data_IF_784287275942
#
_entry.id   IF_784287275942
#
_cell.length_a   1.000
_cell.length_b   1.000
_cell.length_c   1.000
_cell.angle_alpha   90.00
_cell.angle_beta   90.00
_cell.angle_gamma   90.00
#
_symmetry.space_group_name_H-M   'P 1'
#
loop_
_entity.id
_entity.type
_entity.pdbx_description
1 polymer ?
#
# COMPACT_ATOMS: atom_id res chain seq x y z
N UNK A 1 -8.89 28.95 49.80
CA UNK A 1 -8.18 28.69 48.10
C UNK A 1 -6.84 27.81 48.40
N UNK A 2 -7.28 26.76 47.75
CA UNK A 2 -6.31 25.53 47.38
C UNK A 2 -6.00 25.30 46.56
N UNK A 3 -4.69 26.25 46.07
CA UNK A 3 -4.27 25.90 44.95
C UNK A 3 -4.18 24.48 44.63
N UNK A 4 -4.28 23.67 43.63
CA UNK A 4 -3.87 22.45 43.48
C UNK A 4 -2.54 22.14 42.28
N UNK A 5 -1.37 22.25 43.23
CA UNK A 5 -0.41 22.11 41.95
C UNK A 5 -0.38 20.96 41.29
N UNK A 6 0.37 21.07 39.75
CA UNK A 6 -0.23 20.29 38.67
C UNK A 6 1.25 19.36 39.12
N UNK A 7 1.60 18.26 39.49
CA UNK A 7 1.85 17.56 39.84
C UNK A 7 2.80 17.31 38.55
N UNK A 8 3.77 17.81 38.41
CA UNK A 8 4.79 17.53 37.14
C UNK A 8 4.82 15.85 36.85
N UNK A 9 3.74 15.57 35.60
CA UNK A 9 3.51 14.14 35.14
C UNK A 9 5.45 14.07 34.77
N UNK A 10 6.15 13.02 35.47
CA UNK A 10 7.19 12.57 34.77
C UNK A 10 7.03 11.83 33.53
N UNK A 11 7.27 12.92 32.31
CA UNK A 11 7.00 12.68 30.89
C UNK A 11 7.95 11.35 30.45
N UNK A 12 7.69 10.57 30.74
CA UNK A 12 8.53 9.16 30.14
C UNK A 12 8.98 9.86 28.54
N UNK A 13 10.23 9.03 27.68
CA UNK A 13 10.36 9.26 26.37
C UNK A 13 8.91 9.28 25.43
N UNK A 14 8.33 7.97 25.41
CA UNK A 14 6.74 7.59 24.71
C UNK A 14 6.22 9.10 24.85
N UNK A 15 5.66 10.10 25.40
CA UNK A 15 5.09 10.84 25.68
C UNK A 15 5.15 12.11 25.03
N UNK A 16 6.65 12.15 24.58
CA UNK A 16 6.71 13.04 23.52
C UNK A 16 7.11 12.41 22.27
N UNK A 17 7.11 11.37 21.55
CA UNK A 17 7.42 10.31 20.40
C UNK A 17 6.25 11.12 19.50
N UNK A 18 6.63 11.66 18.53
CA UNK A 18 5.27 11.68 17.44
C UNK A 18 4.46 10.47 16.95
N UNK A 19 5.67 9.47 17.06
CA UNK A 19 4.92 7.98 16.18
C UNK A 19 4.16 7.82 17.22
N UNK A 20 4.19 7.71 18.30
CA UNK A 20 3.88 7.36 19.25
C UNK A 20 2.24 7.61 19.67
N UNK A 21 2.61 9.50 19.91
CA UNK A 21 1.38 10.26 20.02
C UNK A 21 0.02 9.88 18.81
N UNK A 22 0.70 10.09 17.56
CA UNK A 22 -0.04 9.76 16.51
C UNK A 22 -0.71 8.20 15.99
N UNK A 23 0.11 7.29 16.92
CA UNK A 23 -0.37 5.85 17.15
C UNK A 23 -1.83 6.00 18.13
N UNK A 24 -1.64 6.48 19.31
CA UNK A 24 -2.59 6.49 20.35
C UNK A 24 -3.69 7.44 19.75
N UNK A 25 -3.27 8.51 19.09
CA UNK A 25 -4.38 9.72 18.33
C UNK A 25 -5.33 8.71 17.92
N UNK A 26 -4.81 8.13 16.45
CA UNK A 26 -5.38 6.73 15.71
C UNK A 26 -6.27 5.89 16.14
N UNK A 27 -6.23 5.50 17.05
CA UNK A 27 -6.66 4.13 17.77
C UNK A 27 -8.13 4.84 18.87
N UNK A 28 -8.28 6.35 19.65
CA UNK A 28 -9.01 6.78 19.95
C UNK A 28 -10.04 7.35 18.15
N UNK A 29 -9.34 7.98 17.64
CA UNK A 29 -10.44 8.00 16.47
C UNK A 29 -10.91 6.88 15.96
N UNK A 30 -10.01 5.51 15.33
CA UNK A 30 -11.11 4.83 15.16
C UNK A 30 -12.28 4.09 16.27
N UNK A 31 -11.69 4.55 17.70
CA UNK A 31 -12.65 3.96 19.07
C UNK A 31 -14.50 4.88 18.46
N UNK A 32 -13.84 5.71 18.65
CA UNK A 32 -14.91 6.99 18.41
C UNK A 32 -15.43 6.51 16.94
N UNK A 33 -14.91 6.63 16.40
CA UNK A 33 -15.69 5.82 14.90
C UNK A 33 -16.49 4.79 15.00
N UNK A 34 -15.98 3.42 15.27
CA UNK A 34 -16.60 2.43 15.12
C UNK A 34 -17.85 2.49 16.73
N UNK A 35 -17.66 3.49 18.06
CA UNK A 35 -18.79 3.48 18.76
C UNK A 35 -19.98 4.65 17.50
N UNK A 36 -19.88 5.82 16.76
CA UNK A 36 -20.85 6.31 16.07
C UNK A 36 -21.31 4.89 14.97
N UNK A 37 -20.51 4.37 14.11
CA UNK A 37 -21.15 3.43 12.87
C UNK A 37 -21.73 2.09 13.34
N UNK A 38 -21.54 1.89 14.70
CA UNK A 38 -21.63 0.59 15.24
C UNK A 38 -21.14 -1.02 14.44
N UNK A 39 -21.45 -1.85 14.84
CA UNK A 39 -21.23 -3.13 15.05
C UNK A 39 -20.96 -3.88 13.69
N UNK A 40 -22.20 -3.25 12.70
CA UNK A 40 -22.59 -3.69 11.45
C UNK A 40 -22.76 -2.75 10.33
N UNK A 41 -21.30 -1.41 10.70
CA UNK A 41 -21.37 -0.05 9.84
C UNK A 41 -19.98 -0.29 8.99
N UNK A 42 -19.80 0.42 8.21
CA UNK A 42 -18.62 0.41 7.54
C UNK A 42 -17.11 1.07 8.37
N UNK A 43 -16.43 0.38 8.17
CA UNK A 43 -14.89 0.39 8.88
C UNK A 43 -14.73 1.56 8.50
N UNK A 44 -13.72 2.57 8.67
CA UNK A 44 -13.54 3.74 8.28
C UNK A 44 -12.59 3.53 7.33
N UNK A 45 -11.76 2.67 6.61
CA UNK A 45 -10.86 1.98 5.61
C UNK A 45 -12.09 2.06 4.55
N UNK A 46 -13.24 1.42 4.90
CA UNK A 46 -14.10 0.60 3.87
C UNK A 46 -15.22 2.04 3.28
N UNK A 47 -15.26 2.75 4.34
CA UNK A 47 -15.93 3.99 3.58
C UNK A 47 -15.02 5.00 3.19
N UNK A 48 -13.95 4.89 3.18
CA UNK A 48 -12.89 5.72 2.40
C UNK A 48 -12.71 5.45 0.77
N UNK A 49 -12.65 4.35 0.82
CA UNK A 49 -12.68 3.67 -0.84
C UNK A 49 -13.67 3.69 -0.99
N UNK A 50 -15.15 3.63 -0.84
CA UNK A 50 -16.37 3.89 -1.35
C UNK A 50 -16.56 5.38 -1.61
N UNK A 51 -16.20 6.22 -0.45
CA UNK A 51 -15.91 7.65 -0.78
C UNK A 51 -15.27 8.28 -1.99
N UNK A 52 -14.02 7.46 -2.15
CA UNK A 52 -13.27 7.54 -3.33
C UNK A 52 -14.10 7.32 -4.53
N UNK A 53 -14.83 6.10 -4.62
CA UNK A 53 -15.39 5.18 -5.43
C UNK A 53 -16.34 6.21 -5.98
N UNK A 54 -17.02 6.62 -4.95
CA UNK A 54 -18.49 8.23 -5.14
C UNK A 54 -18.09 9.06 -6.07
N UNK A 55 -17.02 9.46 -5.78
CA UNK A 55 -15.91 11.09 -6.08
C UNK A 55 -16.05 10.99 -7.96
N UNK A 56 -15.40 9.84 -8.25
CA UNK A 56 -14.67 9.15 -9.68
C UNK A 56 -15.21 7.76 -9.84
N UNK A 57 -15.56 7.27 -10.51
CA UNK A 57 -16.30 5.83 -11.08
C UNK A 57 -15.04 5.59 -12.12
N UNK A 58 -14.64 4.35 -11.68
CA UNK A 58 -13.68 3.90 -12.81
C UNK A 58 -12.00 3.97 -12.67
N UNK A 59 -12.10 4.09 -11.03
CA UNK A 59 -11.15 4.15 -10.45
C UNK A 59 -10.03 3.32 -10.45
N UNK A 60 -8.59 3.18 -10.43
CA UNK A 60 -7.94 1.93 -10.78
C UNK A 60 -7.36 2.06 -9.10
N UNK A 61 -6.66 0.77 -8.80
CA UNK A 61 -6.26 0.40 -7.93
C UNK A 61 -4.77 1.33 -7.88
N UNK A 62 -4.13 2.04 -8.30
CA UNK A 62 -2.82 2.55 -8.04
C UNK A 62 -3.94 4.46 -7.62
N UNK A 63 -4.85 4.97 -8.42
CA UNK A 63 -5.48 5.93 -7.89
C UNK A 63 -6.49 6.10 -6.01
N UNK A 64 -6.74 5.00 -6.21
CA UNK A 64 -7.31 4.57 -4.77
C UNK A 64 -6.59 4.51 -4.37
N UNK A 65 -5.15 3.91 -3.86
CA UNK A 65 -4.26 3.90 -3.21
C UNK A 65 -3.69 5.46 -2.74
N UNK A 66 -3.79 6.19 -3.63
CA UNK A 66 -2.99 7.49 -3.97
C UNK A 66 -4.53 8.26 -3.09
N UNK A 67 -5.54 8.47 -3.49
CA UNK A 67 -6.63 9.01 -2.94
C UNK A 67 -6.94 8.34 -1.49
N UNK A 68 -6.61 7.01 -0.77
CA UNK A 68 -7.29 6.67 0.35
C UNK A 68 -5.95 6.77 1.36
N UNK A 69 -5.01 6.11 0.77
CA UNK A 69 -3.69 6.44 1.41
C UNK A 69 -3.03 5.33 2.03
N UNK A 70 -3.90 4.12 1.97
CA UNK A 70 -4.27 2.63 2.00
C UNK A 70 -2.96 1.99 1.28
N UNK A 71 -2.27 1.36 2.00
CA UNK A 71 -1.23 0.21 0.89
C UNK A 71 -1.35 -0.45 -0.15
N UNK A 72 -1.07 -0.95 -1.21
CA UNK A 72 -1.24 -1.69 -2.28
C UNK A 72 -1.55 -2.90 -1.53
N UNK A 73 -1.31 -3.79 -1.05
CA UNK A 73 -1.51 -4.98 -0.34
C UNK A 73 -2.88 -4.93 0.10
N UNK A 74 -2.76 -4.54 1.03
CA UNK A 74 -4.39 -3.67 2.08
C UNK A 74 -5.06 -3.75 1.52
N UNK A 75 -5.46 -2.70 -0.01
CA UNK A 75 -6.39 -2.26 -0.63
C UNK A 75 -6.86 -3.33 -1.19
N UNK A 76 -6.23 -4.08 -2.17
CA UNK A 76 -6.25 -5.11 -2.73
C UNK A 76 -7.08 -6.13 -2.31
N UNK A 77 -7.15 -6.58 -1.23
CA UNK A 77 -7.59 -7.74 -0.15
C UNK A 77 -8.54 -6.96 0.05
N UNK A 78 -9.31 -5.60 0.26
CA UNK A 78 -9.99 -5.15 0.72
C UNK A 78 -10.92 -5.04 -0.28
N UNK A 79 -10.51 -3.99 -1.74
CA UNK A 79 -11.35 -4.17 -2.40
C UNK A 79 -12.15 -5.66 -2.95
N UNK A 80 -11.27 -6.33 -2.70
CA UNK A 80 -11.78 -8.24 -3.31
C UNK A 80 -12.51 -8.40 -2.31
N UNK A 81 -12.88 -8.06 -0.81
CA UNK A 81 -13.36 -8.44 0.07
C UNK A 81 -15.12 -7.80 -0.28
N UNK A 82 -14.41 -5.97 -0.14
CA UNK A 82 -16.22 -5.35 -0.33
C UNK A 82 -16.85 -5.74 -2.17
N UNK A 83 -15.82 -6.69 -2.94
CA UNK A 83 -16.61 -6.83 -4.14
C UNK A 83 -17.62 -8.00 -3.53
N UNK A 84 -16.59 -9.39 -3.46
CA UNK A 84 -17.85 -10.38 -2.77
C UNK A 84 -18.64 -10.16 -2.23
N UNK A 85 -19.11 -8.68 -0.80
CA UNK A 85 -19.38 -9.06 -0.23
C UNK A 85 -21.11 -7.90 -0.71
N UNK A 86 -20.63 -7.43 -1.96
CA UNK A 86 -21.21 -6.74 -3.47
C UNK A 86 -21.59 -5.24 -2.78
N UNK A 87 -20.71 -4.78 -2.18
CA UNK A 87 -20.29 -3.57 -2.11
C UNK A 87 -20.36 -2.40 -3.23
N UNK A 88 -18.68 -3.12 -4.02
CA UNK A 88 -17.76 -2.71 -5.45
C UNK A 88 -18.84 -3.93 -6.44
N UNK A 89 -18.58 -3.40 -7.59
CA UNK A 89 -18.29 -3.74 -8.89
C UNK A 89 -17.23 -3.77 -9.58
N UNK A 90 -16.89 -4.67 -10.05
CA UNK A 90 -15.39 -4.98 -10.98
C UNK A 90 -16.00 -4.22 -12.58
N UNK A 91 -15.43 -3.12 -13.09
CA UNK A 91 -15.53 -3.14 -14.63
C UNK A 91 -14.40 -3.30 -15.49
N UNK A 92 -14.55 -3.12 -16.92
CA UNK A 92 -13.49 -3.66 -17.49
C UNK A 92 -13.00 -1.76 -17.65
N UNK A 93 -11.95 -1.37 -17.36
CA UNK A 93 -11.49 0.12 -17.91
C UNK A 93 -11.43 -0.22 -19.48
N UNK A 94 -11.91 1.26 -19.94
CA UNK A 94 -12.40 1.87 -21.18
C UNK A 94 -11.09 1.77 -21.57
N UNK A 95 -9.92 2.62 -20.84
CA UNK A 95 -9.01 3.44 -21.72
C UNK A 95 -7.48 2.47 -21.31
N UNK A 96 -7.95 1.00 -20.28
CA UNK A 96 -6.77 0.18 -20.52
C UNK A 96 -7.68 -0.90 -19.97
N UNK A 97 -7.58 -1.82 -20.75
CA UNK A 97 -8.25 -3.31 -20.86
C UNK A 97 -7.18 -4.27 -19.87
N UNK A 98 -5.99 -3.83 -19.59
CA UNK A 98 -5.32 -4.46 -18.27
C UNK A 98 -5.93 -3.88 -16.94
N UNK A 99 -6.31 -2.75 -16.76
CA UNK A 99 -6.70 -2.18 -15.90
C UNK A 99 -7.64 -2.35 -14.80
N UNK A 100 -8.04 -3.13 -13.86
CA UNK A 100 -9.28 -3.06 -13.09
C UNK A 100 -10.05 -2.06 -12.55
N UNK A 101 -10.83 -1.49 -12.89
CA UNK A 101 -11.51 -0.38 -12.20
C UNK A 101 -12.78 -0.98 -11.24
N UNK A 102 -12.96 -0.06 -10.82
CA UNK A 102 -14.10 -0.61 -9.39
C UNK A 102 -14.97 0.53 -9.61
N UNK A 103 -16.47 0.22 -9.51
CA UNK A 103 -17.62 0.96 -9.47
C UNK A 103 -17.80 0.90 -8.25
N UNK A 104 -18.83 2.00 -7.77
CA UNK A 104 -19.88 1.33 -6.59
C UNK A 104 -21.09 0.38 -7.10
N UNK A 105 -21.48 -0.67 -6.41
CA UNK A 105 -23.02 -1.60 -6.47
C UNK A 105 -24.09 -0.24 -5.89
N UNK A 106 -25.11 -0.72 -6.19
CA UNK A 106 -26.26 -0.14 -5.44
C UNK A 106 -26.39 -0.24 -4.12
N UNK A 107 -25.95 -1.49 -3.19
CA UNK A 107 -26.03 -1.63 -2.14
C UNK A 107 -25.08 -0.80 -1.78
N UNK A 108 -23.70 -0.78 -2.21
CA UNK A 108 -22.65 0.33 -1.79
C UNK A 108 -22.59 1.26 -1.54
N UNK A 109 -23.72 1.93 -2.58
CA UNK A 109 -24.14 3.38 -2.79
C UNK A 109 -25.47 3.92 -1.46
N UNK A 110 -26.14 2.55 -1.49
CA UNK A 110 -27.21 2.72 -0.40
C UNK A 110 -26.17 3.00 1.23
N UNK A 111 -24.97 1.86 1.25
CA UNK A 111 -24.68 1.72 2.64
C UNK A 111 -23.55 3.18 2.68
N UNK A 112 -22.84 3.86 1.51
CA UNK A 112 -22.09 5.01 1.63
C UNK A 112 -23.38 5.96 2.04
N UNK A 113 -24.38 6.39 1.51
CA UNK A 113 -25.25 7.09 1.80
C UNK A 113 -25.85 7.03 3.61
N UNK A 114 -25.84 5.82 4.10
CA UNK A 114 -26.30 5.53 5.17
C UNK A 114 -24.95 6.00 6.47
N UNK A 115 -23.83 5.70 6.04
CA UNK A 115 -22.58 5.70 6.76
C UNK A 115 -22.19 7.49 6.45
N UNK A 116 -22.45 8.35 6.07
CA UNK A 116 -21.79 9.90 6.03
C UNK A 116 -22.81 10.42 7.09
N UNK A 117 -23.78 10.76 7.60
CA UNK A 117 -23.96 11.20 8.89
C UNK A 117 -23.31 10.59 10.04
N UNK A 118 -22.99 9.48 10.10
CA UNK A 118 -22.29 8.28 11.66
C UNK A 118 -20.79 8.95 11.44
N UNK A 119 -20.65 8.99 10.04
CA UNK A 119 -18.85 9.57 9.99
C UNK A 119 -18.84 11.10 10.71
N UNK A 120 -19.98 11.85 9.79
CA UNK A 120 -19.29 13.31 10.17
C UNK A 120 -19.41 13.33 11.64
N UNK A 121 -20.87 12.58 12.82
CA UNK A 121 -20.69 12.51 13.76
C UNK A 121 -19.54 12.05 14.56
N UNK A 122 -19.00 11.08 14.25
CA UNK A 122 -17.52 10.61 14.84
C UNK A 122 -16.42 11.99 14.68
N UNK A 123 -16.19 12.10 13.22
CA UNK A 123 -15.72 12.97 13.31
C UNK A 123 -16.06 14.69 13.81
N UNK A 124 -16.87 15.19 14.11
CA UNK A 124 -17.43 16.29 15.06
C UNK A 124 -17.10 15.93 16.60
N UNK A 125 -17.08 14.42 17.03
CA UNK A 125 -16.66 13.82 18.24
C UNK A 125 -15.15 14.15 18.46
N UNK A 126 -14.16 13.63 17.46
CA UNK A 126 -12.77 13.59 17.24
C UNK A 126 -12.06 14.94 17.62
N UNK A 127 -13.05 15.69 16.86
CA UNK A 127 -12.44 17.39 16.98
C UNK A 127 -13.10 18.24 18.15
N UNK A 128 -14.27 17.51 18.99
CA UNK A 128 -14.36 18.26 19.78
C UNK A 128 -13.86 17.80 21.35
N UNK A 129 -12.55 17.06 21.32
CA UNK A 129 -11.37 16.43 22.35
C UNK A 129 -10.67 17.62 22.06
N UNK A 130 -10.62 18.69 21.26
CA UNK A 130 -9.92 19.36 21.33
C UNK A 130 -10.65 21.17 21.49
N UNK A 131 -9.25 22.22 22.03
CA UNK A 131 -10.17 23.39 22.28
C UNK A 131 -10.42 23.81 21.06
N UNK A 132 -11.80 24.78 20.68
CA UNK A 132 -12.41 24.88 19.87
C UNK A 132 -11.19 26.01 18.42
N UNK A 133 -10.41 26.46 19.30
CA UNK A 133 -9.43 27.53 18.67
C UNK A 133 -7.98 26.96 18.39
N UNK A 134 -8.19 25.89 18.40
CA UNK A 134 -7.36 24.52 17.97
C UNK A 134 -7.21 23.64 17.09
N UNK A 135 -8.84 23.76 16.63
CA UNK A 135 -9.16 22.61 15.53
C UNK A 135 -8.77 22.74 14.33
N UNK A 136 -9.12 24.28 13.58
CA UNK A 136 -9.07 24.53 12.20
C UNK A 136 -7.12 24.21 12.32
N UNK A 137 -6.73 24.42 13.37
CA UNK A 137 -4.77 24.57 12.80
C UNK A 137 -4.55 23.20 12.86
N UNK A 138 -5.21 22.50 13.81
CA UNK A 138 -5.09 20.73 13.86
C UNK A 138 -5.39 19.91 12.87
N UNK A 139 -6.55 20.48 12.24
CA UNK A 139 -6.80 19.92 11.04
C UNK A 139 -5.79 20.61 9.66
N UNK A 140 -5.43 21.28 9.43
CA UNK A 140 -4.70 21.72 8.66
C UNK A 140 -3.21 21.22 8.72
N UNK A 141 -2.60 20.82 10.36
CA UNK A 141 -1.77 20.16 10.39
C UNK A 141 -1.42 18.42 10.05
N UNK A 142 -2.74 17.98 10.21
CA UNK A 142 -3.05 16.91 9.28
C UNK A 142 -2.92 16.72 8.09
N UNK A 143 -3.66 17.74 8.06
CA UNK A 143 -3.36 17.63 5.99
C UNK A 143 -2.39 17.76 5.52
N UNK A 144 -1.16 18.66 5.94
CA UNK A 144 -0.03 18.90 5.91
C UNK A 144 1.05 17.77 5.38
N UNK A 145 0.41 17.18 6.73
CA UNK A 145 1.35 15.32 7.09
C UNK A 145 0.90 14.56 5.68
N UNK A 146 -0.91 14.32 5.40
CA UNK A 146 -0.77 13.58 4.68
C UNK A 146 -0.26 13.84 3.33
N UNK A 147 -0.32 15.31 2.89
CA UNK A 147 -0.03 15.74 1.87
C UNK A 147 1.97 15.30 1.78
N UNK A 148 1.96 15.36 2.90
CA UNK A 148 4.02 15.11 2.62
C UNK A 148 3.94 13.47 2.55
N UNK A 149 3.14 12.55 3.11
CA UNK A 149 3.07 11.27 2.86
C UNK A 149 2.68 10.82 1.16
N UNK A 150 1.65 11.90 0.51
CA UNK A 150 1.64 11.67 -0.50
C UNK A 150 2.80 11.72 -1.63
N UNK A 151 3.84 12.84 -1.42
CA UNK A 151 4.61 13.22 -1.98
C UNK A 151 6.32 12.36 -1.81
N UNK A 152 5.98 11.73 -0.45
CA UNK A 152 7.52 10.71 -0.45
C UNK A 152 7.47 9.43 -0.99
N UNK A 153 6.28 8.86 -1.45
CA UNK A 153 6.51 7.63 -2.34
C UNK A 153 7.04 7.76 -3.55
N UNK A 154 6.92 8.14 -4.36
CA UNK A 154 7.22 8.33 -6.06
C UNK A 154 8.77 8.42 -5.48
N UNK A 155 9.48 9.22 -4.87
CA UNK A 155 11.26 9.60 -5.33
C UNK A 155 11.27 8.43 -4.22
N UNK A 156 11.27 7.92 -3.10
CA UNK A 156 11.69 6.82 -2.66
C UNK A 156 11.18 5.56 -3.20
N UNK A 157 10.34 4.90 -4.04
CA UNK A 157 9.99 4.12 -4.53
C UNK A 157 10.52 4.04 -6.15
N UNK A 158 10.45 5.23 -6.96
CA UNK A 158 12.06 5.50 -7.25
C UNK A 158 13.47 4.85 -7.26
N UNK A 159 13.92 5.27 -6.45
CA UNK A 159 15.17 4.97 -5.53
C UNK A 159 15.42 3.58 -5.56
N UNK A 160 14.18 3.41 -4.48
CA UNK A 160 15.02 1.70 -4.46
C UNK A 160 14.75 0.74 -5.69
N UNK A 161 13.62 1.37 -6.42
CA UNK A 161 13.26 0.64 -7.83
C UNK A 161 14.77 0.66 -8.20
N UNK A 162 15.21 1.66 -8.81
CA UNK A 162 16.68 1.96 -9.39
C UNK A 162 18.10 1.37 -8.70
N UNK A 163 18.11 1.32 -7.08
CA UNK A 163 18.80 0.63 -6.61
C UNK A 163 18.57 -0.76 -6.67
N UNK A 164 17.81 -1.81 -6.83
CA UNK A 164 17.31 -2.89 -6.51
C UNK A 164 17.57 -3.15 -8.39
N UNK A 165 17.32 -2.62 -9.28
CA UNK A 165 17.89 -2.94 -10.65
C UNK A 165 19.53 -2.89 -10.69
N UNK A 166 19.77 -1.70 -10.01
CA UNK A 166 21.04 -1.60 -10.08
C UNK A 166 21.93 -2.99 -9.55
N UNK A 167 21.50 -3.41 -8.57
CA UNK A 167 22.07 -4.35 -7.27
C UNK A 167 21.48 -5.80 -8.76
N UNK A 168 20.67 -5.77 -9.34
CA UNK A 168 20.21 -7.48 -9.83
C UNK A 168 21.13 -6.93 -11.32
N UNK A 169 21.57 -5.76 -11.97
CA UNK A 169 22.38 -5.52 -13.19
C UNK A 169 23.54 -6.30 -12.57
N UNK A 170 24.47 -5.81 -11.31
CA UNK A 170 25.83 -6.54 -11.02
C UNK A 170 25.44 -7.82 -10.70
N UNK A 171 25.03 -8.57 -10.43
CA UNK A 171 24.64 -9.76 -9.93
C UNK A 171 24.70 -10.70 -11.39
N UNK A 172 23.85 -10.32 -11.89
CA UNK A 172 24.11 -10.76 -13.44
C UNK A 172 25.32 -10.52 -14.55
N UNK A 173 25.55 -9.28 -14.37
CA UNK A 173 27.29 -9.19 -14.69
C UNK A 173 28.42 -10.47 -13.96
N UNK A 174 28.51 -10.53 -12.66
CA UNK A 174 29.10 -11.23 -11.84
C UNK A 174 28.62 -12.79 -11.95
N UNK A 175 27.69 -12.91 -12.47
CA UNK A 175 27.35 -14.75 -12.77
C UNK A 175 27.83 -14.64 -14.35
N UNK A 176 27.62 -13.99 -15.43
CA UNK A 176 28.16 -14.00 -16.82
C UNK A 176 29.79 -14.33 -16.35
N UNK A 177 30.46 -13.22 -16.12
CA UNK A 177 31.82 -12.93 -15.96
C UNK A 177 32.34 -15.01 -15.11
N UNK A 178 31.57 -15.57 -14.11
CA UNK A 178 32.07 -16.61 -13.25
C UNK A 178 31.71 -17.40 -14.34
N UNK A 179 30.74 -17.71 -15.55
CA UNK A 179 30.44 -18.61 -16.74
C UNK A 179 30.85 -18.57 -17.68
N UNK A 180 31.79 -17.29 -17.90
CA UNK A 180 32.82 -17.21 -18.18
C UNK A 180 34.25 -17.73 -18.34
N UNK A 181 34.63 -17.21 -17.22
CA UNK A 181 35.62 -18.16 -16.41
C UNK A 181 35.78 -19.46 -16.56
N UNK A 182 34.21 -20.30 -15.86
CA UNK A 182 34.17 -21.35 -15.78
C UNK A 182 34.34 -22.49 -17.36
N UNK A 183 33.78 -21.55 -18.45
CA UNK A 183 34.20 -21.98 -20.07
C UNK A 183 35.56 -21.82 -20.42
N UNK A 184 36.21 -20.96 -20.05
CA UNK A 184 37.76 -20.33 -20.42
C UNK A 184 39.38 -21.97 -19.65
N UNK A 185 38.38 -22.50 -18.24
CA UNK A 185 39.14 -23.16 -17.73
C UNK A 185 38.59 -24.94 -18.21
N UNK A 186 38.04 -24.89 -19.21
CA UNK A 186 37.04 -26.43 -19.50
C UNK A 186 38.78 -26.66 -20.29
N UNK A 187 39.34 -27.85 -19.78
CA UNK A 187 40.25 -28.50 -20.94
C UNK A 187 39.50 -29.02 -22.24
N UNK A 188 40.66 -28.66 -22.90
CA UNK A 188 40.30 -29.01 -24.56
C UNK A 188 40.03 -31.00 -24.87
N UNK A 189 38.66 -30.29 -24.92
CA UNK A 189 38.78 -32.15 -25.62
C UNK A 189 39.81 -32.70 -26.35
N UNK A 190 40.00 -34.04 -26.19
CA UNK A 190 41.43 -34.55 -27.04
C UNK A 190 40.77 -34.75 -28.19
N UNK A 191 41.76 -34.52 -29.43
CA UNK A 191 41.21 -34.89 -30.75
C UNK A 191 40.78 -36.42 -31.18
N UNK A 192 39.41 -36.35 -31.47
CA UNK A 192 38.91 -37.89 -32.02
C UNK A 192 40.10 -38.42 -32.91
N UNK A 193 40.50 -39.62 -32.51
CA UNK A 193 41.76 -40.25 -33.03
C UNK A 193 40.11 -40.84 -34.19
N UNK A 194 40.41 -40.78 -35.22
CA UNK A 194 39.73 -41.75 -36.84
C UNK A 194 40.29 -43.13 -36.49
N UNK A 195 39.83 -43.92 -36.05
CA UNK A 195 39.94 -45.71 -36.41
C UNK A 195 40.20 -45.81 -38.04
N UNK A 196 41.13 -46.52 -38.36
CA UNK A 196 41.20 -46.91 -39.71
C UNK A 196 40.26 -47.78 -40.01
N UNK A 197 39.98 -47.88 -41.26
CA UNK A 197 38.94 -48.94 -41.83
C UNK A 197 39.77 -49.81 -42.85
N UNK A 198 39.73 -50.98 -41.82
CA UNK A 198 40.40 -52.27 -42.21
C UNK A 198 39.23 -52.53 -43.26
N UNK A 199 39.75 -52.47 -45.04
CA UNK A 199 39.59 -53.39 -46.02
C UNK A 199 40.05 -54.80 -45.54
N UNK A 200 38.52 -55.25 -45.95
CA UNK A 200 38.73 -56.65 -45.75
C UNK A 200 38.99 -57.42 -47.37
N UNK A 201 40.21 -57.68 -47.60
CA UNK A 201 40.60 -58.44 -48.82
C UNK A 201 40.26 -59.94 -48.90
N UNK A 202 39.19 -59.94 -49.97
CA UNK A 202 38.62 -61.31 -50.35
C UNK A 202 39.38 -62.36 -50.58
N UNK A 203 39.65 -63.61 -50.53
CA UNK A 203 40.76 -64.93 -51.20
C UNK A 203 39.70 -65.45 -52.62
N UNK A 204 40.48 -65.30 -53.58
CA UNK A 204 40.24 -65.98 -54.34
C UNK A 204 39.81 -67.56 -54.44
#
# INVERSE_FOLDING_TARGET
MVKAGKAARKVGPLATSPSHLMHRALQLALDIYAEETGADGLTQRQFAVLEAVSLKAGLTQTELVRMTGIDRSTLADLVTRMTTKGLLERERSTLDARAKAVRLSAEGAARLEAARPLVEAADKRIMALLPKGQRETFLNQLADLAAAADAAPDAAKAEAKAAKKALKAVDKEARKAEKAAKKADRPAKPPKVKKPKLKLVEPA
#
